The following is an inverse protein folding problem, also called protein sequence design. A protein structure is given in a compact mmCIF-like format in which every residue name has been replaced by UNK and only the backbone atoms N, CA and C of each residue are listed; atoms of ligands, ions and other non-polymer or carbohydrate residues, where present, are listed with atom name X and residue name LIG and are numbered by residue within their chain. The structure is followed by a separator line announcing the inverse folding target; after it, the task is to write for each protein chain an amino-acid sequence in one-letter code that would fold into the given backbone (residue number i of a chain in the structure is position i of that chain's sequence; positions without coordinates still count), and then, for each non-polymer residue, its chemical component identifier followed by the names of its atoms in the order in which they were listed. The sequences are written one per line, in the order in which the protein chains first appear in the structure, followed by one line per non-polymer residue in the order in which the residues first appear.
data_IF_023829647695
#
_entry.id   IF_023829647695
#
_cell.length_a   1.000
_cell.length_b   1.000
_cell.length_c   1.000
_cell.angle_alpha   90.00
_cell.angle_beta   90.00
_cell.angle_gamma   90.00
#
_symmetry.space_group_name_H-M   'P 1'
#
loop_
_entity.id
_entity.type
_entity.pdbx_description
1 polymer ?
#
# COMPACT_ATOMS: atom_id res chain seq x y z
N UNK A 1 0.25 -4.74 -24.05
CA UNK A 1 0.35 -5.96 -23.63
C UNK A 1 -0.84 -6.09 -23.34
N UNK A 2 -2.30 -7.18 -23.20
CA UNK A 2 -3.19 -6.69 -22.27
C UNK A 2 -3.01 -7.73 -20.56
N UNK A 3 -3.19 -6.78 -20.15
CA UNK A 3 -2.94 -7.24 -18.31
C UNK A 3 -4.09 -7.22 -17.62
N UNK A 4 -4.65 -8.08 -16.81
CA UNK A 4 -5.33 -8.53 -16.01
C UNK A 4 -4.33 -8.62 -14.37
N UNK A 5 -5.24 -7.01 -13.30
CA UNK A 5 -5.15 -7.19 -12.21
C UNK A 5 -6.05 -7.57 -11.11
N UNK A 6 -5.79 -8.77 -10.64
CA UNK A 6 -6.54 -9.42 -9.51
C UNK A 6 -6.32 -9.02 -8.34
N UNK A 7 -7.49 -8.92 -7.82
CA UNK A 7 -7.44 -7.83 -6.23
C UNK A 7 -8.15 -8.77 -5.25
N UNK A 8 -8.80 -9.78 -6.13
CA UNK A 8 -9.84 -10.91 -5.05
C UNK A 8 -11.09 -10.44 -4.21
N UNK A 9 -11.17 -10.73 -2.96
CA UNK A 9 -12.53 -10.31 -2.29
C UNK A 9 -12.03 -9.19 -0.93
N UNK A 10 -12.13 -8.04 -1.78
CA UNK A 10 -12.62 -7.07 -0.36
C UNK A 10 -13.75 -6.65 -0.29
N UNK A 11 -14.15 -5.90 1.15
CA UNK A 11 -15.41 -5.45 1.38
C UNK A 11 -14.71 -3.84 2.36
N UNK A 12 -14.47 -2.44 1.48
CA UNK A 12 -15.65 -2.22 0.70
C UNK A 12 -15.21 -2.19 -0.39
N UNK A 13 -16.10 -2.20 -1.95
CA UNK A 13 -15.73 -1.93 -3.12
C UNK A 13 -14.96 -0.65 -3.22
N UNK A 14 -14.11 -0.74 -4.49
CA UNK A 14 -13.73 0.37 -4.95
C UNK A 14 -13.31 0.38 -5.87
N UNK A 15 -13.29 1.64 -6.58
CA UNK A 15 -12.28 2.19 -7.78
C UNK A 15 -11.92 3.55 -7.63
N UNK A 16 -11.22 3.81 -9.19
CA UNK A 16 -11.12 5.02 -9.03
C UNK A 16 -11.69 6.33 -8.37
N UNK A 17 -13.25 6.33 -8.84
CA UNK A 17 -14.21 7.54 -8.08
C UNK A 17 -14.11 7.18 -6.47
N UNK A 18 -14.18 5.97 -6.00
CA UNK A 18 -14.08 5.69 -4.66
C UNK A 18 -12.61 6.22 -3.82
N UNK A 19 -11.32 6.05 -4.74
CA UNK A 19 -10.65 6.49 -4.44
C UNK A 19 -10.80 8.12 -4.03
N UNK A 20 -10.69 8.79 -5.25
CA UNK A 20 -10.89 10.55 -5.28
C UNK A 20 -12.09 10.68 -4.13
N UNK A 21 -13.54 10.57 -3.54
CA UNK A 21 -14.19 10.50 -2.76
C UNK A 21 -14.03 10.07 -1.47
N UNK A 22 -13.56 8.93 -1.32
CA UNK A 22 -13.30 8.43 0.18
C UNK A 22 -11.88 7.75 0.84
N UNK A 23 -10.95 7.78 -0.53
CA UNK A 23 -9.41 7.09 0.11
C UNK A 23 -10.12 5.61 -0.05
N UNK A 24 -8.93 4.80 -0.02
CA UNK A 24 -8.92 3.57 -0.15
C UNK A 24 -7.80 2.60 0.39
N UNK A 25 -7.86 1.30 0.86
CA UNK A 25 -6.33 1.12 1.09
C UNK A 25 -5.46 1.22 0.64
N UNK A 26 -4.11 0.95 1.36
CA UNK A 26 -2.84 1.01 0.97
C UNK A 26 -2.37 -0.14 -0.54
N UNK A 27 -2.99 -1.41 -0.43
CA UNK A 27 -2.99 -2.19 -1.40
C UNK A 27 -3.38 -2.13 -2.89
N UNK A 28 -4.52 -1.38 -2.32
CA UNK A 28 -6.07 -0.99 -3.65
C UNK A 28 -5.22 0.38 -3.84
N UNK A 29 -4.95 1.31 -3.26
CA UNK A 29 -4.03 2.50 -4.29
C UNK A 29 -2.75 1.99 -4.96
N UNK A 30 -2.06 0.99 -4.53
CA UNK A 30 -0.99 0.25 -5.88
C UNK A 30 -1.32 0.34 -6.36
N UNK A 31 -2.84 -0.80 -6.51
CA UNK A 31 -2.70 -1.75 -7.71
C UNK A 31 -3.75 -0.50 -8.68
N UNK A 32 -4.70 0.40 -8.09
CA UNK A 32 -4.52 1.30 -8.93
C UNK A 32 -3.84 2.32 -9.47
N UNK A 33 -3.05 2.77 -8.99
CA UNK A 33 -1.58 3.51 -9.26
C UNK A 33 -1.12 2.47 -10.55
N UNK A 34 -0.90 1.05 -10.33
CA UNK A 34 -0.03 0.54 -11.55
C UNK A 34 -1.14 0.20 -12.70
N UNK A 35 -2.03 0.06 -12.45
CA UNK A 35 -2.95 0.12 -13.56
C UNK A 35 -2.74 1.55 -14.56
N UNK A 36 -3.19 2.70 -13.58
CA UNK A 36 -2.76 3.90 -14.33
C UNK A 36 -1.98 4.24 -15.26
N UNK A 37 -0.72 3.88 -14.57
CA UNK A 37 1.01 4.24 -15.22
C UNK A 37 1.01 3.20 -16.67
N UNK A 38 0.85 1.63 -16.27
CA UNK A 38 0.77 0.90 -17.40
C UNK A 38 -0.30 1.04 -18.31
N UNK A 39 -1.43 1.66 -18.34
CA UNK A 39 -2.37 2.40 -19.39
C UNK A 39 -1.62 3.31 -20.00
N UNK A 40 -1.08 4.59 -19.42
CA UNK A 40 -0.34 5.54 -19.96
C UNK A 40 0.91 4.89 -20.89
N UNK A 41 1.26 3.79 -20.44
CA UNK A 41 2.38 2.86 -21.46
C UNK A 41 1.69 2.19 -22.66
N UNK A 42 0.65 2.57 -22.92
CA UNK A 42 -0.28 1.37 -24.04
C UNK A 42 -0.59 0.24 -23.64
N UNK A 43 -1.14 -0.05 -22.22
CA UNK A 43 -1.47 -1.51 -22.37
C UNK A 43 -2.77 -1.36 -22.25
N UNK A 44 -3.42 -2.52 -22.42
CA UNK A 44 -4.90 -2.92 -22.02
C UNK A 44 -5.30 -3.24 -20.64
N UNK A 45 -5.36 -2.27 -19.86
CA UNK A 45 -5.51 -2.83 -18.28
C UNK A 45 -6.98 -3.42 -17.61
N UNK A 46 -7.14 -4.29 -17.15
CA UNK A 46 -8.23 -4.65 -16.41
C UNK A 46 -7.71 -4.45 -15.38
N UNK A 47 -8.91 -4.24 -14.35
CA UNK A 47 -9.02 -4.14 -12.96
C UNK A 47 -9.88 -5.13 -12.38
N UNK A 48 -9.86 -6.16 -11.66
CA UNK A 48 -11.26 -7.09 -11.66
C UNK A 48 -10.70 -7.51 -10.06
N UNK A 49 -11.88 -7.86 -9.08
CA UNK A 49 -11.98 -8.50 -7.78
C UNK A 49 -13.42 -7.58 -7.19
N UNK A 50 -12.98 -7.46 -5.93
CA UNK A 50 -14.72 -6.64 -5.34
C UNK A 50 -14.36 -4.93 -5.50
N UNK A 51 -14.54 -5.23 -6.70
CA UNK A 51 -14.40 -3.06 -7.29
C UNK A 51 -15.66 -2.95 -8.10
N UNK A 52 -15.76 -1.47 -8.08
CA UNK A 52 -17.19 -0.88 -8.56
C UNK A 52 -16.56 -0.91 -10.30
N UNK A 53 -17.68 -1.53 -11.04
CA UNK A 53 -17.33 -1.01 -12.42
C UNK A 53 -17.19 -0.03 -12.59
N UNK A 54 -16.37 0.20 -14.00
CA UNK A 54 -16.14 1.65 -14.54
C UNK A 54 -15.10 1.44 -15.59
N UNK A 55 -14.91 2.93 -16.47
CA UNK A 55 -14.13 2.94 -16.72
C UNK A 55 -13.30 4.20 -16.27
N UNK A 56 -11.90 4.13 -15.97
CA UNK A 56 -11.64 5.53 -15.28
C UNK A 56 -9.65 5.91 -15.91
N UNK A 57 -9.89 6.84 -16.34
CA UNK A 57 -8.35 7.03 -16.88
C UNK A 57 -7.83 5.85 -18.12
N UNK A 58 -8.62 5.18 -18.65
CA UNK A 58 -8.28 4.22 -19.84
C UNK A 58 -8.09 2.50 -19.11
N UNK A 59 -8.70 2.57 -17.51
CA UNK A 59 -8.34 1.15 -17.00
C UNK A 59 -9.44 0.99 -16.92
N UNK A 60 -9.69 -0.40 -17.04
CA UNK A 60 -11.36 -0.75 -16.70
C UNK A 60 -11.77 -1.62 -15.64
N UNK A 61 -12.47 -1.47 -15.03
CA UNK A 61 -12.23 -1.98 -13.44
C UNK A 61 -14.01 -2.88 -13.84
N UNK A 62 -14.13 -4.24 -13.94
CA UNK A 62 -15.25 -4.90 -13.73
C UNK A 62 -15.30 -5.93 -12.27
N UNK A 63 -16.24 -5.79 -11.38
CA UNK A 63 -16.99 -6.49 -10.66
C UNK A 63 -16.07 -8.24 -10.80
N UNK A 64 -15.74 -8.85 -10.07
CA UNK A 64 -15.45 -10.48 -10.16
C UNK A 64 -16.76 -11.03 -10.47
N UNK A 65 -17.85 -11.43 -9.94
CA UNK A 65 -19.40 -11.99 -10.90
C UNK A 65 -19.28 -11.56 -12.27
N UNK A 66 -19.34 -10.03 -12.92
CA UNK A 66 -19.80 -10.07 -13.91
C UNK A 66 -18.70 -10.30 -14.62
N UNK A 67 -16.96 -10.52 -14.76
CA UNK A 67 -16.18 -10.85 -15.35
C UNK A 67 -16.07 -12.75 -15.40
N UNK A 68 -16.88 -12.93 -14.40
CA UNK A 68 -17.38 -14.48 -14.34
C UNK A 68 -18.86 -14.75 -15.10
N UNK A 69 -19.76 -13.78 -14.85
CA UNK A 69 -21.37 -14.05 -15.58
C UNK A 69 -21.20 -13.73 -17.43
N UNK A 70 -19.82 -13.09 -17.52
CA UNK A 70 -19.78 -12.81 -18.97
C UNK A 70 -19.35 -14.47 -19.87
N UNK A 71 -19.46 -15.44 -18.76
CA UNK A 71 -18.61 -17.19 -18.87
C UNK A 71 -20.82 -17.79 -18.73
N UNK A 72 -21.31 -17.31 -19.19
CA UNK A 72 -22.61 -17.92 -18.59
C UNK A 72 -22.66 -19.39 -19.68
N UNK A 73 -23.70 -20.27 -19.25
CA UNK A 73 -23.86 -21.45 -20.17
C UNK A 73 -22.90 -21.29 -21.22
N UNK A 74 -22.28 -22.27 -21.97
CA UNK A 74 -21.27 -21.66 -23.24
C UNK A 74 -22.28 -21.63 -24.60
N UNK A 75 -23.47 -22.17 -24.25
CA UNK A 75 -24.63 -21.85 -25.37
C UNK A 75 -24.98 -20.35 -25.53
N UNK A 76 -24.63 -19.82 -24.55
CA UNK A 76 -25.26 -18.07 -24.55
C UNK A 76 -24.27 -17.29 -24.57
N UNK A 77 -23.12 -17.40 -24.59
CA UNK A 77 -21.87 -16.30 -24.65
C UNK A 77 -21.48 -15.68 -25.92
N UNK A 78 -21.78 -14.44 -26.15
CA UNK A 78 -20.98 -13.86 -27.26
C UNK A 78 -19.54 -13.64 -27.71
N UNK A 79 -19.52 -14.17 -29.21
CA UNK A 79 -18.32 -14.58 -29.31
C UNK A 79 -16.96 -13.61 -29.28
N UNK A 80 -17.47 -12.60 -29.51
CA UNK A 80 -16.90 -11.20 -29.28
C UNK A 80 -16.31 -10.90 -27.82
N UNK A 81 -16.97 -11.47 -26.65
CA UNK A 81 -16.94 -11.20 -25.36
C UNK A 81 -16.41 -12.11 -24.74
N UNK A 82 -15.84 -13.66 -25.64
CA UNK A 82 -14.85 -14.56 -25.06
C UNK A 82 -13.70 -14.00 -25.82
N UNK A 83 -13.41 -13.27 -27.08
CA UNK A 83 -12.11 -13.03 -27.53
C UNK A 83 -11.74 -12.27 -26.60
N UNK A 84 -11.95 -11.40 -25.86
CA UNK A 84 -11.71 -10.32 -24.62
C UNK A 84 -11.52 -10.65 -23.30
N UNK A 85 -11.86 -11.75 -23.16
CA UNK A 85 -11.57 -12.53 -21.62
C UNK A 85 -10.75 -13.92 -21.77
N UNK A 86 -10.65 -14.15 -22.29
CA UNK A 86 -10.12 -15.79 -22.62
C UNK A 86 -8.44 -15.71 -22.49
N UNK A 87 -7.93 -14.52 -22.90
CA UNK A 87 -6.43 -14.59 -22.73
C UNK A 87 -5.52 -13.33 -22.06
N UNK A 88 -5.13 -13.08 -21.58
CA UNK A 88 -4.10 -12.18 -21.31
C UNK A 88 -2.84 -12.52 -21.45
N UNK A 89 -1.94 -11.51 -21.52
CA UNK A 89 -0.30 -11.40 -21.72
C UNK A 89 0.33 -11.34 -20.22
N UNK A 90 -0.37 -10.99 -19.37
CA UNK A 90 0.39 -10.80 -18.21
C UNK A 90 -0.78 -10.90 -17.07
N UNK A 91 -0.96 -11.44 -16.28
CA UNK A 91 -1.85 -11.63 -15.24
C UNK A 91 -1.21 -11.26 -13.87
N UNK A 92 -1.66 -10.15 -12.62
CA UNK A 92 -1.00 -9.82 -11.40
C UNK A 92 -1.76 -10.42 -10.29
N UNK A 93 -1.51 -10.92 -9.74
CA UNK A 93 -2.46 -11.36 -8.33
C UNK A 93 -2.39 -10.54 -7.05
N UNK A 94 -3.11 -9.52 -6.78
CA UNK A 94 -2.65 -8.60 -5.41
C UNK A 94 -3.48 -9.45 -4.37
N UNK A 95 -2.55 -10.07 -3.16
CA UNK A 95 -2.28 -10.35 -1.82
C UNK A 95 -3.39 -11.49 -1.89
N UNK A 96 -3.95 -12.08 -3.25
CA UNK A 96 -5.25 -13.65 -3.65
C UNK A 96 -4.49 -14.37 -4.58
N UNK A 97 -4.00 -15.41 -3.93
CA UNK A 97 -3.19 -16.22 -4.79
C UNK A 97 -3.89 -17.15 -5.83
N UNK A 98 -5.26 -17.27 -5.00
CA UNK A 98 -6.48 -17.80 -5.74
C UNK A 98 -6.46 -17.56 -6.99
N UNK A 99 -6.46 -16.37 -7.34
CA UNK A 99 -6.39 -16.09 -8.61
C UNK A 99 -6.19 -16.95 -10.00
N UNK A 100 -4.99 -17.92 -9.43
CA UNK A 100 -4.70 -18.95 -10.90
C UNK A 100 -5.70 -19.89 -10.73
N UNK A 101 -6.13 -20.67 -9.34
CA UNK A 101 -7.43 -21.20 -9.72
C UNK A 101 -8.52 -21.26 -10.45
N UNK A 102 -8.74 -19.51 -10.01
CA UNK A 102 -10.24 -18.83 -10.22
C UNK A 102 -10.00 -18.82 -12.14
N UNK A 103 -9.02 -18.59 -12.51
CA UNK A 103 -8.57 -18.58 -14.23
C UNK A 103 -8.53 -19.61 -15.09
N UNK A 104 -7.96 -20.34 -13.96
CA UNK A 104 -8.06 -22.21 -14.00
C UNK A 104 -9.39 -22.59 -14.99
N UNK A 105 -10.53 -22.32 -13.13
CA UNK A 105 -11.55 -22.80 -13.70
C UNK A 105 -12.38 -22.28 -14.69
N UNK A 106 -12.13 -21.16 -14.97
CA UNK A 106 -12.60 -20.14 -15.93
C UNK A 106 -12.06 -20.65 -17.23
N UNK A 107 -11.20 -21.33 -17.33
CA UNK A 107 -10.63 -21.59 -18.96
C UNK A 107 -10.25 -20.15 -19.30
N UNK A 108 -10.05 -18.86 -18.61
CA UNK A 108 -9.21 -18.16 -18.96
C UNK A 108 -7.18 -18.47 -18.91
N UNK A 109 -6.70 -18.14 -20.30
CA UNK A 109 -5.07 -18.29 -20.15
C UNK A 109 -4.47 -17.04 -20.30
N UNK A 110 -3.39 -17.21 -19.85
CA UNK A 110 -2.17 -16.02 -19.52
C UNK A 110 -0.68 -16.71 -20.12
N UNK A 111 0.44 -15.79 -20.27
CA UNK A 111 1.39 -16.29 -20.83
C UNK A 111 2.48 -15.92 -19.60
N UNK A 112 2.07 -15.25 -18.66
CA UNK A 112 2.97 -14.67 -17.29
C UNK A 112 1.97 -14.39 -16.03
N UNK A 113 2.44 -14.91 -14.95
CA UNK A 113 1.73 -14.20 -13.49
C UNK A 113 2.73 -14.03 -12.67
N UNK A 114 2.23 -13.29 -11.44
CA UNK A 114 3.23 -12.64 -10.92
C UNK A 114 2.11 -12.16 -9.55
N UNK A 115 2.09 -12.62 -8.60
CA UNK A 115 1.97 -12.86 -7.09
C UNK A 115 2.73 -11.29 -6.37
N UNK A 116 1.69 -10.51 -5.92
CA UNK A 116 1.94 -9.30 -5.79
C UNK A 116 1.64 -9.20 -3.86
N UNK A 117 2.63 -9.22 -3.21
CA UNK A 117 2.21 -9.17 -1.81
C UNK A 117 2.43 -8.41 -1.22
N UNK A 118 1.85 -7.39 -0.31
CA UNK A 118 1.68 -6.16 0.05
C UNK A 118 1.62 -6.34 1.93
N UNK A 119 1.42 -7.68 2.56
CA UNK A 119 1.52 -7.52 3.69
C UNK A 119 2.51 -9.01 3.86
N UNK A 120 2.97 -8.99 5.52
CA UNK A 120 3.78 -10.03 5.66
C UNK A 120 3.16 -11.93 5.60
N UNK A 121 1.87 -11.61 5.87
CA UNK A 121 1.35 -13.10 5.77
C UNK A 121 -0.03 -12.48 3.67
N UNK A 122 -0.30 -13.37 3.23
CA UNK A 122 -1.03 -13.61 2.12
C UNK A 122 -2.93 -13.59 2.84
N UNK A 123 -3.64 -13.31 1.81
CA UNK A 123 -5.39 -13.74 2.64
C UNK A 123 -5.13 -15.36 1.48
N UNK A 124 -5.81 -15.90 2.98
CA UNK A 124 -5.86 -17.37 2.47
C UNK A 124 -7.66 -17.48 2.59
N UNK A 125 -8.46 -17.08 2.77
CA UNK A 125 -9.69 -16.61 2.13
C UNK A 125 -9.91 -16.78 0.96
N UNK A 126 -10.36 -17.51 0.14
CA UNK A 126 -11.21 -18.11 -0.72
C UNK A 126 -12.63 -18.63 -0.58
N UNK A 127 -13.67 -18.54 -0.46
CA UNK A 127 -15.04 -18.64 -0.48
C UNK A 127 -14.62 -20.28 -1.11
N UNK A 128 -14.36 -21.32 0.18
CA UNK A 128 -14.76 -22.86 0.21
C UNK A 128 -13.29 -23.28 -0.33
N UNK A 129 -12.17 -22.53 -0.18
CA UNK A 129 -10.65 -22.89 -0.49
C UNK A 129 -10.31 -23.28 0.39
N UNK A 130 -9.50 -24.68 0.12
CA UNK A 130 -8.27 -25.52 1.71
C UNK A 130 -7.39 -24.66 1.72
N UNK A 131 -6.40 -25.13 2.13
CA UNK A 131 -5.12 -25.27 2.64
C UNK A 131 -4.34 -26.11 1.44
N UNK A 132 -5.15 -27.57 0.92
CA UNK A 132 -4.53 -27.87 -0.21
C UNK A 132 -4.44 -27.13 -1.73
N UNK A 133 -5.20 -25.95 -1.52
CA UNK A 133 -5.82 -25.29 -2.84
C UNK A 133 -4.89 -24.38 -2.63
N UNK A 134 -4.43 -23.43 -1.78
CA UNK A 134 -3.69 -22.37 -1.45
C UNK A 134 -1.49 -23.11 -2.19
N UNK A 135 -1.59 -24.27 -1.34
CA UNK A 135 -0.41 -24.66 -1.84
C UNK A 135 -0.32 -25.29 -3.28
N UNK A 136 -1.24 -25.65 -4.15
CA UNK A 136 -1.24 -26.18 -5.46
C UNK A 136 -1.24 -24.75 -6.12
N UNK A 137 -1.41 -23.64 -5.87
CA UNK A 137 -1.37 -21.99 -6.30
C UNK A 137 0.16 -21.95 -6.71
N UNK A 138 0.07 -22.23 -4.92
CA UNK A 138 2.30 -21.59 -5.05
C UNK A 138 3.07 -23.13 -5.96
N UNK A 139 2.71 -24.28 -5.75
CA UNK A 139 3.51 -24.72 -6.59
C UNK A 139 3.20 -25.08 -8.25
N UNK A 140 2.15 -24.05 -8.66
CA UNK A 140 1.80 -23.93 -10.13
C UNK A 140 2.95 -23.65 -10.68
N UNK A 141 2.87 -24.36 -11.98
CA UNK A 141 4.71 -23.91 -13.06
C UNK A 141 3.98 -22.53 -13.49
N UNK A 142 2.52 -22.12 -13.57
CA UNK A 142 1.94 -21.10 -14.08
C UNK A 142 2.30 -19.87 -13.20
N UNK A 143 2.59 -20.00 -12.13
CA UNK A 143 3.32 -18.83 -11.43
C UNK A 143 4.56 -18.62 -11.15
N UNK A 144 5.03 -17.27 -12.11
CA UNK A 144 6.46 -16.97 -12.34
C UNK A 144 6.94 -16.26 -11.18
N UNK A 145 6.97 -15.04 -10.63
CA UNK A 145 7.42 -15.16 -9.42
C UNK A 145 6.35 -14.53 -8.34
N UNK A 146 6.64 -14.37 -6.90
CA UNK A 146 6.42 -13.61 -5.75
C UNK A 146 7.24 -12.70 -5.85
N UNK A 147 6.09 -11.22 -5.80
CA UNK A 147 6.81 -9.87 -5.73
C UNK A 147 6.51 -9.32 -4.36
N UNK A 148 7.46 -9.07 -3.36
CA UNK A 148 7.40 -7.98 -2.42
C UNK A 148 7.62 -6.70 -2.68
N UNK A 149 7.07 -5.95 -1.72
CA UNK A 149 6.82 -4.02 -1.78
C UNK A 149 8.25 -3.38 -1.13
N UNK A 150 9.47 -4.63 -0.54
CA UNK A 150 10.41 -4.02 -0.68
C UNK A 150 11.54 -4.47 -0.37
N UNK A 151 12.78 -4.68 -0.30
CA UNK A 151 14.05 -5.27 -0.03
C UNK A 151 14.05 -6.36 0.80
N UNK A 152 13.18 -5.23 2.28
CA UNK A 152 13.43 -6.22 3.53
C UNK A 152 12.09 -7.29 3.50
N UNK A 153 10.95 -6.73 2.49
CA UNK A 153 10.01 -7.57 2.48
C UNK A 153 10.07 -8.93 1.81
N UNK A 154 10.75 -8.47 0.56
CA UNK A 154 11.65 -9.48 -0.18
C UNK A 154 12.32 -10.76 1.06
N UNK A 155 12.73 -10.45 1.58
CA UNK A 155 13.88 -10.58 2.68
C UNK A 155 13.15 -11.90 3.71
N UNK A 156 11.71 -11.12 4.26
CA UNK A 156 11.04 -11.73 4.99
C UNK A 156 10.21 -12.59 4.17
N UNK A 157 9.47 -12.62 3.41
CA UNK A 157 9.30 -13.96 2.57
C UNK A 157 10.35 -14.99 1.95
N UNK A 158 11.14 -14.51 1.86
CA UNK A 158 12.39 -15.67 1.58
C UNK A 158 12.68 -16.14 2.98
N UNK A 159 12.80 -15.61 4.11
CA UNK A 159 12.96 -16.58 5.30
C UNK A 159 11.89 -17.38 6.08
N UNK A 160 10.65 -16.85 5.33
CA UNK A 160 9.89 -17.55 5.85
C UNK A 160 8.88 -18.18 4.73
N UNK A 161 9.76 -18.72 3.56
CA UNK A 161 9.05 -19.44 2.77
C UNK A 161 9.13 -20.89 2.28
N UNK A 162 9.41 -21.53 3.42
CA UNK A 162 9.07 -22.69 4.10
C UNK A 162 7.68 -22.61 4.19
N UNK A 163 6.95 -21.89 5.25
CA UNK A 163 6.32 -21.72 5.86
C UNK A 163 4.89 -21.41 5.50
N UNK A 164 5.23 -20.57 4.43
CA UNK A 164 4.30 -19.70 3.97
C UNK A 164 3.79 -20.05 2.11
N UNK A 165 5.03 -20.78 1.71
CA UNK A 165 4.86 -21.25 0.40
C UNK A 165 4.96 -22.83 0.02
N UNK A 166 5.51 -23.11 1.68
CA UNK A 166 6.29 -24.97 1.31
C UNK A 166 7.20 -24.49 -0.20
N UNK A 167 8.41 -23.79 0.02
CA UNK A 167 9.21 -23.30 -0.81
C UNK A 167 10.76 -24.43 0.15
N UNK A 168 11.05 -24.97 -0.52
CA UNK A 168 13.19 -24.87 -0.20
C UNK A 168 13.59 -23.60 -0.40
N UNK A 169 14.93 -23.18 0.21
CA UNK A 169 15.31 -22.01 -0.22
C UNK A 169 15.99 -21.40 -1.43
N UNK A 170 16.15 -23.07 -2.53
CA UNK A 170 16.91 -22.30 -3.53
C UNK A 170 15.46 -21.71 -4.13
N UNK A 171 14.28 -23.26 -4.40
CA UNK A 171 13.29 -21.91 -5.47
C UNK A 171 12.76 -20.51 -4.70
N UNK A 172 12.78 -20.46 -3.26
CA UNK A 172 12.52 -19.02 -2.82
C UNK A 172 13.13 -18.08 -4.20
N UNK A 173 14.32 -18.32 -3.82
CA UNK A 173 15.60 -17.24 -3.96
C UNK A 173 15.40 -17.03 -5.32
N UNK A 174 14.73 -18.40 -6.12
CA UNK A 174 14.57 -18.09 -7.66
C UNK A 174 13.39 -17.33 -7.95
N UNK A 175 12.38 -17.46 -7.13
CA UNK A 175 11.16 -17.15 -7.44
C UNK A 175 10.67 -15.38 -6.79
N UNK A 176 10.95 -15.40 -5.42
CA UNK A 176 10.47 -14.75 -4.70
C UNK A 176 11.50 -13.01 -5.09
N UNK A 177 10.99 -12.12 -5.78
CA UNK A 177 11.74 -11.01 -5.55
C UNK A 177 11.08 -9.48 -5.45
N UNK A 178 11.22 -8.38 -5.48
CA UNK A 178 10.72 -7.07 -4.78
C UNK A 178 10.26 -6.37 -6.00
N UNK A 179 9.33 -5.60 -5.55
CA UNK A 179 9.34 -4.46 -6.50
C UNK A 179 8.93 -3.37 -5.48
N UNK A 180 9.44 -2.16 -5.38
CA UNK A 180 9.21 -1.24 -4.29
C UNK A 180 7.63 -0.83 -4.53
N UNK A 181 7.21 -0.12 -3.70
CA UNK A 181 5.87 0.40 -3.91
C UNK A 181 6.58 1.98 -4.03
N UNK A 182 5.56 3.05 -4.41
CA UNK A 182 5.81 4.41 -4.77
C UNK A 182 4.71 4.71 -4.46
N UNK A 183 4.87 6.48 -4.77
CA UNK A 183 3.24 7.40 -4.47
C UNK A 183 3.29 8.50 -5.71
N UNK A 184 2.27 8.98 -6.13
CA UNK A 184 1.78 9.59 -7.21
C UNK A 184 2.45 11.05 -7.00
N UNK A 185 3.85 11.58 -7.47
CA UNK A 185 4.41 12.67 -6.76
C UNK A 185 3.32 13.87 -7.37
N UNK A 186 2.52 13.68 -8.26
CA UNK A 186 1.95 15.04 -9.30
C UNK A 186 0.64 15.11 -8.02
N UNK A 187 0.35 14.09 -7.35
CA UNK A 187 -0.63 14.73 -6.22
C UNK A 187 -0.14 15.60 -4.95
N UNK A 188 1.34 15.56 -4.89
CA UNK A 188 2.02 16.88 -4.09
C UNK A 188 2.67 17.83 -5.10
N UNK A 189 1.38 18.61 -5.24
CA UNK A 189 2.45 19.66 -6.04
C UNK A 189 2.44 20.73 -5.03
N UNK A 190 4.05 21.66 -5.07
CA UNK A 190 3.55 22.32 -3.93
C UNK A 190 3.59 22.10 -2.38
N UNK A 191 4.38 21.68 -1.50
CA UNK A 191 4.29 21.58 -0.21
C UNK A 191 3.82 23.04 0.62
N UNK A 192 2.95 23.09 0.66
CA UNK A 192 2.75 24.35 1.65
C UNK A 192 3.90 25.10 2.43
N UNK A 193 4.61 26.27 2.46
CA UNK A 193 4.75 26.64 3.82
C UNK A 193 4.43 27.12 4.58
N UNK A 194 3.33 26.60 4.80
CA UNK A 194 2.50 27.04 6.04
C UNK A 194 2.05 25.69 7.41
N UNK A 195 3.66 25.75 7.52
CA UNK A 195 3.02 24.50 8.86
C UNK A 195 2.78 25.40 9.55
N UNK A 196 1.83 24.50 10.54
CA UNK A 196 1.27 25.16 12.18
C UNK A 196 2.46 24.43 13.06
N UNK A 197 2.88 25.10 13.67
CA UNK A 197 4.04 24.75 14.71
C UNK A 197 3.65 24.35 15.33
N UNK A 198 4.37 22.87 15.91
CA UNK A 198 3.96 22.05 16.96
C UNK A 198 2.53 21.05 16.91
N UNK A 199 2.23 21.00 15.26
CA UNK A 199 1.05 20.25 14.95
C UNK A 199 2.09 19.07 14.29
N UNK A 200 1.12 17.96 15.14
CA UNK A 200 1.26 16.85 14.92
C UNK A 200 0.21 15.86 14.10
N UNK A 201 0.74 14.97 13.16
CA UNK A 201 -0.43 14.54 12.08
C UNK A 201 -0.59 13.05 12.47
N UNK A 202 -1.31 12.09 12.35
CA UNK A 202 -1.76 10.96 12.98
C UNK A 202 -2.27 11.00 11.60
N UNK A 203 -1.83 9.55 10.21
CA UNK A 203 -2.78 9.44 9.44
C UNK A 203 -2.48 7.93 8.94
N UNK A 204 -2.84 7.13 9.83
CA UNK A 204 -2.48 5.24 10.19
C UNK A 204 -3.90 4.56 10.35
N UNK A 205 -3.99 3.21 10.46
CA UNK A 205 -4.45 2.87 11.21
C UNK A 205 -4.05 2.50 12.48
N UNK A 206 -5.35 3.00 13.46
CA UNK A 206 -5.08 2.93 14.90
C UNK A 206 -4.35 1.71 15.77
N UNK A 207 -4.31 0.82 15.42
CA UNK A 207 -3.40 0.07 15.86
C UNK A 207 -1.83 0.04 15.77
N UNK A 208 -1.51 0.68 15.37
CA UNK A 208 -0.22 1.01 14.28
C UNK A 208 0.70 1.90 15.39
N UNK A 209 0.13 2.36 16.28
CA UNK A 209 0.88 3.01 17.60
C UNK A 209 0.30 4.60 17.55
N UNK A 210 -1.21 4.49 17.45
CA UNK A 210 -1.84 5.90 18.01
C UNK A 210 -2.03 6.08 19.63
N UNK A 211 -1.90 4.42 20.26
CA UNK A 211 -2.28 4.74 21.71
C UNK A 211 -1.06 5.30 22.38
N UNK A 212 0.06 5.04 21.60
CA UNK A 212 1.47 5.77 21.75
C UNK A 212 1.76 7.03 21.97
N UNK A 213 0.90 7.86 21.11
CA UNK A 213 0.79 9.22 21.21
C UNK A 213 -0.30 9.73 22.45
N UNK A 214 -1.64 9.36 22.14
CA UNK A 214 -2.76 9.39 23.31
C UNK A 214 -2.34 9.41 24.57
N UNK A 215 -1.63 8.19 25.22
CA UNK A 215 -1.30 7.55 26.59
C UNK A 215 0.19 8.57 27.12
N UNK A 216 0.71 9.48 26.28
CA UNK A 216 1.67 10.50 26.45
C UNK A 216 1.15 11.80 26.34
N UNK A 217 -0.23 11.54 25.75
CA UNK A 217 -0.15 13.35 25.46
C UNK A 217 -0.18 14.67 26.39
N UNK A 218 -0.60 14.50 27.28
CA UNK A 218 -1.25 15.01 28.50
C UNK A 218 0.62 15.81 28.99
N UNK A 219 1.35 14.67 29.62
CA UNK A 219 2.46 14.96 29.38
C UNK A 219 3.67 15.75 28.49
N UNK A 220 3.13 15.74 27.23
CA UNK A 220 4.09 15.94 26.46
C UNK A 220 3.72 18.14 26.02
N UNK A 221 2.10 17.93 26.20
CA UNK A 221 1.76 19.00 26.54
C UNK A 221 2.03 19.93 27.73
N UNK A 222 2.05 19.21 28.99
CA UNK A 222 2.91 19.99 30.04
C UNK A 222 4.28 20.57 29.32
N UNK A 223 5.22 19.70 28.41
CA UNK A 223 6.76 20.54 28.38
C UNK A 223 6.72 21.51 27.22
N UNK A 224 5.50 20.99 26.27
CA UNK A 224 5.32 22.09 24.98
C UNK A 224 3.78 22.09 25.08
N UNK A 225 3.33 23.35 25.15
CA UNK A 225 1.82 23.38 25.28
C UNK A 225 1.52 24.09 24.00
N UNK A 226 2.39 24.38 22.93
CA UNK A 226 2.40 24.54 21.50
C UNK A 226 1.63 23.27 20.83
N UNK A 227 2.05 22.19 21.18
CA UNK A 227 1.47 20.84 20.62
C UNK A 227 0.40 20.71 20.35
N UNK A 228 -0.01 20.33 18.97
CA UNK A 228 -1.52 19.91 19.02
C UNK A 228 -1.62 18.30 17.85
N UNK A 229 -2.76 18.31 17.87
CA UNK A 229 -2.62 16.65 17.15
C UNK A 229 -3.90 16.80 15.96
N UNK A 230 -3.75 16.15 15.26
CA UNK A 230 -4.95 15.92 13.88
C UNK A 230 -4.59 14.72 13.60
N UNK A 231 -5.99 14.06 14.04
CA UNK A 231 -5.82 12.43 14.09
C UNK A 231 -6.91 11.92 12.76
N UNK A 232 -6.41 11.79 11.45
CA UNK A 232 -7.44 11.00 10.32
C UNK A 232 -7.18 9.55 10.21
N UNK A 233 -7.78 9.04 9.80
CA UNK A 233 -8.19 7.32 10.14
C UNK A 233 -8.34 7.02 8.90
N UNK A 234 -8.20 5.43 7.95
CA UNK A 234 -8.09 5.09 6.99
C UNK A 234 -9.54 4.60 6.93
N UNK A 235 -10.16 4.47 5.42
CA UNK A 235 -11.34 4.80 5.26
C UNK A 235 -11.96 2.89 5.68
N UNK A 236 -11.07 2.15 6.01
CA UNK A 236 -11.77 1.05 6.11
C UNK A 236 -11.50 1.02 8.33
N UNK A 237 -11.37 1.97 9.06
CA UNK A 237 -10.87 1.85 9.61
C UNK A 237 -12.29 1.47 10.81
N UNK A 238 -12.42 0.79 11.45
CA UNK A 238 -13.67 0.30 12.21
C UNK A 238 -13.72 0.86 13.36
N UNK A 239 -15.01 1.09 14.09
CA UNK A 239 -15.50 1.87 15.46
C UNK A 239 -14.60 1.06 16.44
N UNK A 240 -14.47 0.39 16.71
CA UNK A 240 -14.08 -0.47 17.90
C UNK A 240 -12.01 0.44 17.66
N UNK A 241 -11.40 0.81 16.35
CA UNK A 241 -10.14 0.54 16.27
C UNK A 241 -9.83 1.99 16.82
N UNK A 242 -11.00 3.11 17.00
CA UNK A 242 -10.80 4.28 17.58
C UNK A 242 -10.20 4.34 18.74
N UNK A 243 -8.82 5.41 19.53
CA UNK A 243 -8.56 5.71 20.08
C UNK A 243 -9.63 6.79 20.39
N UNK A 244 -9.80 6.28 21.89
CA UNK A 244 -10.35 7.71 22.61
C UNK A 244 -9.76 8.87 22.77
N UNK A 245 -10.00 10.18 21.87
CA UNK A 245 -9.23 11.17 22.01
C UNK A 245 -10.01 12.44 22.56
N UNK A 246 -11.48 12.30 22.70
CA UNK A 246 -12.36 13.10 22.67
C UNK A 246 -12.12 14.05 24.07
N UNK A 247 -11.20 13.88 25.11
CA UNK A 247 -11.18 14.36 26.15
C UNK A 247 -9.47 15.16 26.18
N UNK A 248 -9.07 14.93 25.36
CA UNK A 248 -7.64 15.12 25.00
C UNK A 248 -7.29 16.82 24.24
N UNK A 249 -6.80 17.65 25.30
CA UNK A 249 -6.62 19.27 24.80
C UNK A 249 -6.39 19.64 23.45
N UNK A 250 -5.90 20.08 22.67
CA UNK A 250 -5.63 20.28 21.66
C UNK A 250 -5.66 19.05 20.32
N UNK A 251 -6.43 17.89 20.64
CA UNK A 251 -6.62 17.34 19.79
C UNK A 251 -7.58 17.08 18.85
N UNK A 252 -7.71 17.58 17.55
CA UNK A 252 -8.41 17.20 16.29
C UNK A 252 -8.69 15.86 15.63
N UNK A 253 -10.07 15.02 16.05
CA UNK A 253 -10.64 13.77 15.42
C UNK A 253 -11.05 14.68 13.70
N UNK A 254 -10.76 13.80 12.60
CA UNK A 254 -10.86 14.41 11.55
C UNK A 254 -11.75 12.78 10.59
N UNK A 255 -11.37 11.89 11.45
CA UNK A 255 -11.89 10.61 11.15
C UNK A 255 -11.52 9.97 9.34
N UNK A 256 -12.24 9.32 8.70
CA UNK A 256 -11.56 9.30 7.16
C UNK A 256 -12.27 10.29 6.77
N UNK A 257 -11.26 10.84 5.38
CA UNK A 257 -11.10 12.44 4.94
C UNK A 257 -10.61 11.41 3.33
N UNK A 258 -11.34 12.43 2.56
CA UNK A 258 -10.07 11.95 0.92
C UNK A 258 -8.96 12.42 0.65
N UNK A 259 -8.62 12.05 -0.66
CA UNK A 259 -7.31 12.09 -0.71
C UNK A 259 -6.91 13.56 -0.76
N UNK A 260 -8.00 14.15 -0.88
CA UNK A 260 -6.94 16.04 -0.84
C UNK A 260 -7.31 16.68 0.24
N UNK A 261 -8.15 16.14 1.11
CA UNK A 261 -8.31 16.63 2.16
C UNK A 261 -7.41 16.16 3.06
N UNK A 262 -7.07 15.21 3.06
CA UNK A 262 -5.79 14.51 4.12
C UNK A 262 -4.50 14.51 3.40
N UNK A 263 -4.06 15.39 2.14
CA UNK A 263 -3.33 15.82 1.76
C UNK A 263 -2.87 17.15 2.16
N UNK A 264 -4.12 18.15 2.99
CA UNK A 264 -4.29 19.28 2.90
C UNK A 264 -3.77 19.43 4.55
N UNK A 265 -4.34 18.42 5.44
CA UNK A 265 -3.94 18.25 7.09
C UNK A 265 -2.57 17.55 6.56
N UNK A 266 -2.23 17.32 5.84
CA UNK A 266 -0.49 16.38 6.18
C UNK A 266 0.40 18.06 5.62
N UNK A 267 0.26 18.41 5.09
CA UNK A 267 0.66 19.76 4.55
C UNK A 267 1.00 20.98 5.62
N UNK A 268 -0.07 20.74 6.17
CA UNK A 268 -0.25 21.46 7.61
C UNK A 268 0.98 21.41 8.83
N UNK A 269 0.94 20.09 8.72
CA UNK A 269 1.52 19.00 10.05
C UNK A 269 3.09 19.52 9.99
N UNK A 270 3.78 19.78 11.06
CA UNK A 270 4.93 19.74 11.24
C UNK A 270 5.78 18.30 11.83
N UNK A 271 5.03 17.37 12.62
CA UNK A 271 5.64 16.47 12.49
C UNK A 271 4.62 15.28 12.24
N UNK A 272 5.20 14.06 11.91
CA UNK A 272 4.85 13.03 12.06
C UNK A 272 5.19 11.85 12.97
N UNK A 273 4.38 11.24 14.46
CA UNK A 273 5.18 10.45 14.97
C UNK A 273 4.67 8.89 14.88
N UNK A 274 5.35 8.46 14.29
CA UNK A 274 5.60 6.94 13.95
C UNK A 274 6.12 5.96 14.93
N UNK A 275 5.29 5.47 16.22
CA UNK A 275 6.04 4.77 17.08
C UNK A 275 5.32 3.55 17.21
N UNK A 276 5.88 2.29 16.81
CA UNK A 276 4.99 1.23 16.64
C UNK A 276 6.30 0.08 17.22
N UNK A 277 5.34 -1.37 17.08
CA UNK A 277 5.73 -2.58 17.16
C UNK A 277 5.27 -3.72 15.38
N UNK A 278 4.44 -2.35 15.28
CA UNK A 278 3.71 -3.40 13.69
C UNK A 278 4.76 -3.20 12.68
N UNK A 279 5.43 -4.57 12.15
CA UNK A 279 6.41 -4.21 10.71
C UNK A 279 5.69 -4.16 9.83
N UNK A 280 6.20 -3.03 9.54
CA UNK A 280 5.86 -2.11 7.65
C UNK A 280 6.59 -2.88 6.71
N UNK A 281 5.99 -3.75 5.86
CA UNK A 281 6.05 -4.31 4.62
C UNK A 281 6.58 -2.95 3.55
N UNK A 282 6.64 -2.02 3.77
CA UNK A 282 6.95 -0.56 3.01
C UNK A 282 6.94 1.06 3.61
N UNK A 283 5.82 1.34 4.17
CA UNK A 283 4.86 2.41 4.76
C UNK A 283 4.67 3.30 3.80
N UNK A 284 3.86 3.27 2.74
CA UNK A 284 3.63 4.77 1.77
C UNK A 284 3.28 6.13 3.05
N UNK A 285 2.83 6.01 3.46
CA UNK A 285 2.56 7.34 4.29
C UNK A 285 3.87 7.70 4.67
N UNK A 286 4.88 7.07 4.92
CA UNK A 286 6.04 7.85 5.16
C UNK A 286 6.78 8.60 3.91
N UNK A 287 6.43 8.09 2.77
CA UNK A 287 6.83 8.92 1.44
C UNK A 287 6.03 10.09 1.17
N UNK A 288 4.70 10.45 1.70
CA UNK A 288 3.61 11.16 2.06
C UNK A 288 3.78 12.33 2.57
N UNK A 289 4.36 11.78 4.19
CA UNK A 289 5.16 12.59 4.92
C UNK A 289 6.59 13.72 4.04
N UNK A 290 7.19 13.05 3.41
CA UNK A 290 8.35 13.53 2.59
C UNK A 290 7.92 14.53 1.62
N UNK A 291 7.28 13.91 0.98
CA UNK A 291 6.86 14.83 0.18
C UNK A 291 5.92 16.00 0.60
N UNK A 292 5.25 16.16 1.78
CA UNK A 292 4.50 17.23 2.64
C UNK A 292 5.92 17.99 3.31
N UNK A 293 7.08 17.49 3.42
CA UNK A 293 7.85 18.11 4.26
C UNK A 293 7.61 18.06 5.87
N UNK A 294 7.09 16.80 6.27
CA UNK A 294 6.64 16.73 7.73
C UNK A 294 7.77 16.33 8.14
N UNK A 295 9.06 16.51 9.63
CA UNK A 295 9.59 16.03 10.07
C UNK A 295 9.20 14.29 10.84
N UNK A 296 9.63 13.56 10.40
CA UNK A 296 9.74 11.95 10.91
C UNK A 296 10.30 11.88 12.30
N UNK A 297 9.12 11.34 13.31
CA UNK A 297 9.95 11.03 14.73
C UNK A 297 9.60 9.42 14.61
N UNK A 298 10.34 8.59 14.69
CA UNK A 298 10.24 6.59 14.74
C UNK A 298 11.02 6.11 15.03
N UNK A 299 10.76 4.99 15.74
CA UNK A 299 11.66 3.83 16.42
C UNK A 299 12.20 3.19 14.62
N UNK A 300 11.41 3.31 13.83
CA UNK A 300 11.61 2.30 12.41
C UNK A 300 11.11 0.98 11.85
N UNK A 301 9.98 0.65 12.73
CA UNK A 301 9.31 -0.02 12.36
C UNK A 301 9.67 -0.82 10.85
N UNK A 302 9.90 -2.04 10.18
CA UNK A 302 10.43 -2.59 9.65
C UNK A 302 11.23 -1.91 8.23
N UNK A 303 10.58 -1.71 7.18
CA UNK A 303 10.72 -1.00 6.09
C UNK A 303 11.34 0.58 6.18
N UNK A 304 10.51 1.12 7.17
CA UNK A 304 10.56 2.74 7.71
C UNK A 304 12.20 2.76 8.02
N UNK A 305 12.76 2.17 8.69
CA UNK A 305 13.93 2.50 9.05
C UNK A 305 14.67 2.23 7.98
N UNK A 306 14.74 1.53 7.10
CA UNK A 306 15.09 2.04 5.43
C UNK A 306 14.76 3.07 4.60
N UNK A 307 13.66 3.74 4.74
CA UNK A 307 13.50 4.68 4.49
C UNK A 307 13.82 5.88 4.91
N UNK A 308 14.28 6.07 5.95
CA UNK A 308 14.47 7.24 7.52
C UNK A 308 15.64 7.63 7.39
N UNK A 309 16.63 5.95 7.54
CA UNK A 309 17.79 6.14 7.79
C UNK A 309 18.96 6.39 7.04
N UNK A 310 18.95 6.11 5.74
CA UNK A 310 19.82 5.33 4.79
C UNK A 310 19.17 7.11 4.16
N UNK A 311 20.63 7.81 4.31
CA UNK A 311 20.82 9.52 4.34
C UNK A 311 20.26 10.19 5.08
N UNK A 312 19.88 9.93 6.25
CA UNK A 312 19.30 11.11 7.55
C UNK A 312 17.96 11.73 6.85
N UNK A 313 16.89 11.00 6.82
CA UNK A 313 15.91 11.56 6.19
C UNK A 313 14.88 11.58 7.08
N UNK A 314 14.89 11.34 8.20
CA UNK A 314 14.40 11.52 9.50
C UNK A 314 14.80 10.80 10.64
N UNK A 315 14.52 11.77 11.93
CA UNK A 315 14.91 11.28 13.27
C UNK A 315 14.36 9.75 13.66
N UNK A 316 15.34 8.90 13.80
CA UNK A 316 15.45 7.66 14.46
C UNK A 316 15.80 7.79 15.75
N UNK A 317 14.72 7.15 16.37
CA UNK A 317 14.98 6.84 18.29
C UNK A 317 15.19 5.32 18.46
N UNK A 318 15.88 5.17 19.18
CA UNK A 318 16.39 3.50 19.41
C UNK A 318 15.54 2.85 20.07
N UNK A 319 14.58 3.35 21.40
CA UNK A 319 13.60 2.67 22.00
C UNK A 319 12.20 3.29 21.74
N UNK A 320 10.99 2.54 22.27
CA UNK A 320 9.73 3.27 22.92
C UNK A 320 9.70 3.64 24.05
N UNK A 321 10.14 5.27 23.79
CA UNK A 321 10.54 5.64 25.18
C UNK A 321 9.58 7.46 24.55
N UNK A 322 8.80 7.37 25.59
CA UNK A 322 8.47 8.53 25.42
C UNK A 322 9.10 10.00 25.65
N UNK A 323 9.77 9.75 26.47
CA UNK A 323 10.60 11.08 27.08
C UNK A 323 12.06 11.26 25.97
N UNK A 324 12.55 10.60 25.01
CA UNK A 324 13.34 10.30 23.49
C UNK A 324 12.32 11.30 22.82
N UNK A 325 10.80 11.00 22.98
CA UNK A 325 10.17 11.40 21.66
C UNK A 325 10.16 12.83 21.96
N UNK A 326 9.57 13.12 23.11
CA UNK A 326 9.38 15.09 23.90
C UNK A 326 11.00 15.39 23.65
N UNK A 327 12.54 14.76 23.93
CA UNK A 327 13.36 15.76 23.82
C UNK A 327 13.57 16.00 22.24
N UNK A 328 13.10 14.77 20.96
CA UNK A 328 13.11 15.36 19.89
C UNK A 328 12.37 16.74 19.60
N UNK A 329 11.35 16.27 20.45
CA UNK A 329 9.94 17.40 19.92
C UNK A 329 10.56 19.03 20.39
N UNK A 330 11.10 18.95 21.51
CA UNK A 330 11.99 20.00 21.75
C UNK A 330 13.04 20.72 21.07
N UNK A 331 13.71 20.00 20.23
CA UNK A 331 14.96 19.97 19.62
C UNK A 331 14.66 21.14 18.21
N UNK A 332 15.48 21.74 18.00
CA UNK A 332 15.37 22.50 16.61
C UNK A 332 16.09 22.07 15.58
N UNK A 333 15.86 20.87 14.33
CA UNK A 333 15.97 20.23 13.65
C UNK A 333 16.15 21.24 12.41
N UNK A 334 17.45 20.56 11.48
CA UNK A 334 17.96 21.10 10.28
C UNK A 334 17.10 21.28 9.08
N UNK A 335 16.90 22.27 7.83
CA UNK A 335 15.97 21.91 6.85
C UNK A 335 16.40 20.92 6.01
N UNK A 336 17.91 20.85 6.04
CA UNK A 336 18.52 19.88 5.58
C UNK A 336 17.91 18.30 5.71
N UNK A 337 17.85 17.57 6.17
CA UNK A 337 17.07 16.37 6.66
C UNK A 337 15.92 16.38 6.14
N UNK A 338 14.79 17.30 6.12
CA UNK A 338 13.29 17.99 5.64
C UNK A 338 13.66 17.65 3.90
N UNK A 339 14.73 18.32 3.59
CA UNK A 339 15.53 18.28 2.07
C UNK A 339 15.53 17.37 1.26
N UNK A 340 16.55 16.53 1.77
CA UNK A 340 17.11 15.52 1.65
C UNK A 340 15.60 14.18 1.48
N UNK A 341 14.80 14.32 2.32
CA UNK A 341 13.67 12.89 2.19
C UNK A 341 12.67 13.34 1.38
N UNK A 342 12.24 14.86 1.05
CA UNK A 342 11.62 15.56 -0.52
C UNK A 342 11.97 14.75 -1.52
N UNK A 343 13.64 15.07 -1.68
CA UNK A 343 14.10 14.77 -2.81
C UNK A 343 14.19 13.16 -3.21
N UNK A 344 14.57 12.60 -1.89
CA UNK A 344 14.10 10.82 -1.82
C UNK A 344 12.66 10.75 -2.48
N UNK A 345 11.99 11.36 -1.91
CA UNK A 345 10.39 10.67 -1.79
C UNK A 345 10.05 11.31 -3.57
N UNK A 346 10.58 12.58 -4.12
CA UNK A 346 9.99 12.70 -5.76
C UNK A 346 10.66 11.58 -6.83
N UNK A 347 11.66 10.67 -6.13
CA UNK A 347 12.44 9.78 -6.87
C UNK A 347 11.95 8.52 -6.55
N UNK A 348 10.77 8.66 -5.67
CA UNK A 348 9.71 7.34 -5.80
C UNK A 348 8.60 7.57 -6.07
N UNK A 349 8.58 7.18 -7.68
CA UNK A 349 7.64 8.10 -8.42
C UNK A 349 6.58 6.61 -9.14
N UNK A 350 5.34 6.47 -9.19
CA UNK A 350 4.83 5.20 -10.06
C UNK A 350 5.35 5.32 -11.22
N UNK A 351 5.83 6.06 -11.71
CA UNK A 351 6.34 6.49 -13.63
C UNK A 351 7.30 5.30 -13.22
N UNK A 352 8.47 5.41 -12.25
CA UNK A 352 10.02 5.20 -12.24
C UNK A 352 9.28 3.76 -11.98
N UNK A 353 8.25 3.15 -11.32
CA UNK A 353 8.67 1.87 -10.31
C UNK A 353 7.47 1.12 -11.64
N UNK A 354 6.30 1.86 -12.48
CA UNK A 354 5.93 0.86 -13.51
C UNK A 354 7.18 0.66 -14.68
N UNK A 355 8.22 1.51 -14.74
CA UNK A 355 9.68 1.38 -15.69
C UNK A 355 9.82 -0.46 -15.33
N UNK A 356 9.97 -0.58 -13.87
CA UNK A 356 10.76 -1.53 -13.14
C UNK A 356 9.53 -2.94 -13.10
N UNK A 357 8.64 -2.83 -13.32
CA UNK A 357 7.39 -4.04 -13.68
C UNK A 357 7.46 -4.49 -14.70
N UNK A 358 7.51 -3.03 -15.86
CA UNK A 358 7.46 -3.77 -17.20
C UNK A 358 9.12 -4.40 -17.27
N UNK A 359 10.42 -3.66 -17.05
CA UNK A 359 11.53 -4.73 -17.04
C UNK A 359 11.67 -6.15 -16.85
N UNK A 360 10.83 -6.21 -15.44
CA UNK A 360 10.62 -7.63 -15.16
C UNK A 360 9.69 -8.31 -15.55
N UNK A 361 8.83 -7.89 -16.38
CA UNK A 361 7.90 -8.64 -17.35
C UNK A 361 8.73 -8.84 -18.85
N UNK A 362 9.44 -8.17 -19.24
CA UNK A 362 10.36 -8.62 -19.90
C UNK A 362 11.77 -9.52 -20.07
N UNK A 363 12.23 -9.07 -19.05
CA UNK A 363 13.19 -9.99 -18.62
C UNK A 363 13.03 -11.46 -18.91
N UNK A 364 11.85 -11.76 -18.83
CA UNK A 364 11.50 -13.35 -18.21
C UNK A 364 10.89 -13.82 -20.06
N UNK A 365 11.23 -12.90 -21.07
CA UNK A 365 11.20 -13.38 -22.41
C UNK A 365 12.32 -14.20 -22.97
#
# INVERSE_FOLDING_TARGET
MKILIWTGYQTPHWNKSTWDNKGIGGSEYCVLKLAEYLTKQDHNVIVSGDVVDGKFNGVQYLHYDKFLEWRGPVSHINPNALKVFSHFDVVIGSNYIHYLRHLKDNHITFDRSYFWMHNEDYYRWYKGSTLTDTDECFQSPKLNKIIGVSKLHEKLLVDNSESLFNYNISKALDTIYHVENAIDVNDYTNPLDNKVEGRIIWSSAPNRGLDFIVQNWEKWKEQRPDLSLVVCLPPYAKDWDKADVSNLKDVEYKGALNPTQLREEQSKAEYWIYVSNYTETYCITALEMMLQKVKIITNGPGNIKNLIEKGGRGILIDDIDPNIVIEKLLNKYNNKMIEKAYKYALEQSWENRTMEWLNLIEDEE
#
